data_IF_620816742039
#
_entry.id   IF_620816742039
#
_cell.length_a   1.000
_cell.length_b   1.000
_cell.length_c   1.000
_cell.angle_alpha   90.00
_cell.angle_beta   90.00
_cell.angle_gamma   90.00
#
_symmetry.space_group_name_H-M   'P 1'
#
loop_
_entity.id
_entity.type
_entity.pdbx_description
1 polymer ?
#
# COMPACT_ATOMS: atom_id res chain seq x y z
N UNK A 1 17.05 6.52 -79.29
CA UNK A 1 15.97 6.93 -77.93
C UNK A 1 16.37 5.54 -77.20
N UNK A 2 15.85 5.60 -76.07
CA UNK A 2 15.63 5.20 -74.43
C UNK A 2 16.52 4.29 -74.42
N UNK A 3 17.76 4.45 -73.29
CA UNK A 3 18.06 3.36 -72.08
C UNK A 3 17.18 3.72 -70.92
N UNK A 4 16.30 2.30 -70.81
CA UNK A 4 15.76 2.23 -69.85
C UNK A 4 16.90 1.78 -68.76
N UNK A 5 17.17 3.06 -67.79
CA UNK A 5 17.97 2.43 -66.63
C UNK A 5 17.23 1.89 -65.42
N UNK A 6 17.16 0.21 -65.32
CA UNK A 6 16.73 -0.13 -64.25
C UNK A 6 17.78 -0.53 -63.73
N UNK A 7 17.30 0.29 -62.28
CA UNK A 7 17.84 0.04 -60.93
C UNK A 7 18.15 -1.45 -60.83
N UNK A 8 19.36 -1.51 -60.27
CA UNK A 8 20.41 -2.99 -59.71
C UNK A 8 19.01 -3.76 -58.92
N UNK A 9 18.28 -5.04 -58.94
CA UNK A 9 17.42 -5.41 -58.17
C UNK A 9 18.32 -5.94 -56.77
N UNK A 10 19.51 -5.48 -56.29
CA UNK A 10 20.03 -5.72 -55.06
C UNK A 10 20.22 -4.53 -54.66
N UNK A 11 20.00 -3.78 -55.01
CA UNK A 11 20.02 -1.73 -54.47
C UNK A 11 18.35 -1.91 -53.89
N UNK A 12 17.45 -2.44 -54.19
CA UNK A 12 15.80 -2.73 -54.14
C UNK A 12 16.06 -3.33 -52.73
N UNK A 13 16.33 -4.90 -52.92
CA UNK A 13 16.54 -5.55 -51.71
C UNK A 13 17.31 -5.20 -50.65
N UNK A 14 18.33 -4.61 -50.74
CA UNK A 14 19.16 -3.94 -49.81
C UNK A 14 18.26 -2.74 -48.76
N UNK A 15 17.96 -2.03 -49.75
CA UNK A 15 16.53 -0.69 -48.74
C UNK A 15 15.59 -1.67 -48.08
N UNK A 16 14.85 -2.36 -48.92
CA UNK A 16 14.21 -2.94 -48.15
C UNK A 16 13.94 -3.76 -46.86
N UNK A 17 15.36 -4.03 -46.71
CA UNK A 17 15.78 -5.21 -45.39
C UNK A 17 16.61 -4.31 -45.06
N UNK A 18 17.29 -2.89 -45.22
CA UNK A 18 17.32 -1.90 -43.43
C UNK A 18 16.03 -1.51 -42.87
N UNK A 19 14.87 -0.61 -43.69
CA UNK A 19 13.26 -0.67 -43.15
C UNK A 19 13.28 -1.80 -42.56
N UNK A 20 12.86 -2.63 -42.97
CA UNK A 20 12.25 -3.86 -41.45
C UNK A 20 13.62 -4.18 -40.49
N UNK A 21 14.81 -4.07 -40.50
CA UNK A 21 15.33 -4.10 -39.54
C UNK A 21 15.32 -2.87 -38.33
N UNK A 22 15.38 -1.97 -39.17
CA UNK A 22 15.04 -0.38 -37.95
C UNK A 22 13.35 -0.19 -37.77
N UNK A 23 12.41 -1.29 -38.11
CA UNK A 23 11.18 -0.83 -37.95
C UNK A 23 10.43 -2.10 -36.54
N UNK A 24 11.82 -2.68 -36.08
CA UNK A 24 11.96 -3.90 -34.91
C UNK A 24 12.20 -3.15 -33.09
N UNK A 25 13.00 -2.14 -34.05
CA UNK A 25 13.47 -1.65 -32.69
C UNK A 25 13.28 -0.81 -31.55
N UNK A 26 11.34 -0.22 -32.22
CA UNK A 26 10.80 0.53 -31.47
C UNK A 26 9.55 -0.30 -30.34
N UNK A 27 9.89 -1.35 -30.40
CA UNK A 27 9.05 -1.77 -29.05
C UNK A 27 9.54 -1.39 -28.02
N UNK A 28 9.17 -0.46 -27.15
CA UNK A 28 9.55 -0.17 -26.04
C UNK A 28 9.17 -1.26 -25.05
N UNK A 29 9.65 -1.18 -24.23
CA UNK A 29 9.40 -2.96 -23.50
C UNK A 29 8.70 -1.79 -22.39
N UNK A 30 7.36 -2.13 -22.65
CA UNK A 30 6.59 -1.76 -21.26
C UNK A 30 6.95 -2.68 -20.25
N UNK A 31 7.48 -2.48 -19.17
CA UNK A 31 7.31 -3.04 -18.00
C UNK A 31 6.43 -3.93 -17.69
N UNK A 32 6.37 -4.83 -17.28
CA UNK A 32 5.15 -5.65 -16.64
C UNK A 32 3.99 -4.31 -15.57
N UNK A 33 2.88 -3.90 -16.40
CA UNK A 33 1.98 -3.83 -15.86
C UNK A 33 1.96 -4.40 -14.71
N UNK A 34 2.34 -2.79 -12.88
CA UNK A 34 1.33 -3.28 -11.96
C UNK A 34 0.11 -3.66 -11.83
N UNK A 35 0.13 -4.85 -11.35
CA UNK A 35 -1.01 -5.46 -11.37
C UNK A 35 -1.88 -4.69 -10.07
N UNK A 36 -2.88 -4.43 -10.47
CA UNK A 36 -3.52 -3.68 -9.12
C UNK A 36 -5.23 -4.83 -8.85
N UNK A 37 -5.07 -5.40 -7.76
CA UNK A 37 -5.50 -6.47 -7.01
C UNK A 37 -6.37 -6.67 -5.65
N UNK A 38 -7.18 -6.64 -5.47
CA UNK A 38 -8.01 -7.06 -3.84
C UNK A 38 -7.23 -8.24 -3.26
N UNK A 39 -6.86 -8.00 -1.78
CA UNK A 39 -6.37 -8.63 -0.78
C UNK A 39 -7.56 -8.52 0.32
N UNK A 40 -7.44 -9.82 1.01
CA UNK A 40 -8.42 -9.88 1.96
C UNK A 40 -7.42 -10.40 3.41
N UNK A 41 -6.40 -10.57 3.15
CA UNK A 41 -4.76 -11.25 3.61
C UNK A 41 -4.02 -9.55 3.94
N UNK A 42 -4.15 -9.32 5.28
CA UNK A 42 -3.69 -8.26 6.14
C UNK A 42 -2.25 -8.77 6.06
N UNK A 43 -1.85 -9.92 6.35
CA UNK A 43 -0.34 -10.36 7.07
C UNK A 43 0.85 -10.18 6.04
N UNK A 44 0.57 -9.93 4.95
CA UNK A 44 1.85 -9.88 3.73
C UNK A 44 1.23 -8.22 2.82
N UNK A 45 0.76 -7.24 3.84
CA UNK A 45 1.20 -5.70 3.08
C UNK A 45 2.41 -5.30 3.19
N UNK A 46 2.79 -4.42 1.76
CA UNK A 46 4.03 -4.21 1.80
C UNK A 46 4.77 -3.70 2.82
N UNK A 47 5.96 -3.47 2.56
CA UNK A 47 6.91 -3.36 3.90
C UNK A 47 6.79 -3.64 5.50
N UNK A 48 5.72 -4.67 5.72
CA UNK A 48 5.57 -4.91 7.19
C UNK A 48 6.58 -6.24 7.55
N UNK A 49 7.31 -5.36 8.53
CA UNK A 49 8.06 -6.19 8.80
C UNK A 49 7.97 -7.45 10.13
N UNK A 50 8.77 -7.96 10.80
CA UNK A 50 8.08 -8.30 12.03
C UNK A 50 8.09 -7.40 13.43
N UNK A 51 7.06 -8.22 14.02
CA UNK A 51 6.19 -7.31 15.11
C UNK A 51 5.13 -6.60 15.12
N UNK A 52 4.32 -6.61 16.30
CA UNK A 52 3.64 -5.71 16.35
C UNK A 52 3.08 -4.87 17.94
N UNK A 53 2.26 -3.81 17.37
CA UNK A 53 2.46 -3.02 19.29
C UNK A 53 1.27 -2.41 19.61
N UNK A 54 0.93 -1.75 20.59
CA UNK A 54 -0.02 -0.31 20.77
C UNK A 54 0.55 0.57 21.89
N UNK A 55 -0.04 1.50 21.49
CA UNK A 55 0.95 3.22 22.58
C UNK A 55 0.12 3.08 23.32
N UNK A 56 0.59 3.22 24.74
CA UNK A 56 -0.10 3.26 25.59
C UNK A 56 0.18 4.61 26.27
N UNK A 57 -1.13 5.16 27.12
CA UNK A 57 -0.60 6.67 27.70
C UNK A 57 0.16 6.28 29.11
N UNK A 58 0.74 6.39 29.98
CA UNK A 58 1.46 6.49 31.04
C UNK A 58 1.69 8.13 31.86
N UNK A 59 1.26 8.56 32.49
CA UNK A 59 1.38 9.89 32.57
C UNK A 59 1.06 10.80 31.67
N UNK A 60 1.97 11.57 31.23
CA UNK A 60 2.03 12.79 30.27
C UNK A 60 2.91 11.79 28.72
N UNK A 61 3.41 10.42 29.28
CA UNK A 61 4.23 9.93 28.02
C UNK A 61 3.15 8.53 27.42
N UNK A 62 3.93 8.94 26.32
CA UNK A 62 3.15 7.54 25.70
C UNK A 62 4.47 6.47 25.38
N UNK A 63 3.97 5.39 25.60
CA UNK A 63 4.52 3.90 25.24
C UNK A 63 3.86 3.09 24.25
N UNK A 64 5.34 2.99 23.76
CA UNK A 64 5.23 1.85 22.46
C UNK A 64 5.70 0.13 23.08
N UNK A 65 4.36 -0.64 23.27
CA UNK A 65 4.34 -2.29 23.79
C UNK A 65 4.15 -3.33 23.02
N UNK A 66 5.39 -3.84 22.85
CA UNK A 66 4.96 -5.25 21.73
C UNK A 66 3.45 -5.46 22.19
N UNK A 67 3.14 -6.45 21.00
CA UNK A 67 1.82 -7.22 20.84
C UNK A 67 2.23 -8.44 20.16
N UNK A 68 1.16 -9.51 19.97
CA UNK A 68 1.23 -10.43 19.11
C UNK A 68 0.25 -9.58 18.18
N UNK A 69 1.07 -9.97 16.49
CA UNK A 69 0.27 -9.75 15.88
C UNK A 69 -1.42 -10.47 15.67
N UNK A 70 -2.42 -9.44 15.26
CA UNK A 70 -3.65 -9.52 15.42
C UNK A 70 -4.65 -9.72 16.83
N UNK A 71 -3.98 -9.42 17.50
CA UNK A 71 -4.60 -10.03 18.93
C UNK A 71 -5.48 -8.50 18.34
N UNK A 72 -6.68 -8.66 19.83
CA UNK A 72 -6.89 -7.40 20.29
C UNK A 72 -6.53 -6.52 21.12
N UNK A 73 -4.93 -6.67 21.06
CA UNK A 73 -4.71 -5.41 21.98
C UNK A 73 -3.49 -4.85 21.13
N UNK A 74 -3.22 -5.34 19.94
CA UNK A 74 -2.50 -4.98 18.64
C UNK A 74 -2.89 -3.84 17.85
N UNK A 75 -2.76 -2.50 18.13
CA UNK A 75 -3.42 -1.68 17.08
C UNK A 75 -2.27 -1.63 15.84
N UNK A 76 -0.89 -1.41 15.94
CA UNK A 76 0.07 -1.63 15.22
C UNK A 76 0.92 -2.26 14.46
N UNK A 77 1.18 -2.90 13.40
CA UNK A 77 2.42 -3.22 12.94
C UNK A 77 3.53 -2.76 12.71
N UNK A 78 5.00 -3.35 13.27
CA UNK A 78 5.83 -2.43 12.79
C UNK A 78 6.66 -2.36 11.61
N UNK A 79 6.85 -1.42 10.43
CA UNK A 79 7.04 -1.37 9.25
C UNK A 79 8.42 -0.40 9.27
N UNK A 80 9.09 -0.30 10.41
CA UNK A 80 10.56 0.39 10.46
C UNK A 80 11.23 0.70 11.80
N UNK A 81 12.36 0.43 11.88
CA UNK A 81 12.81 1.46 13.10
C UNK A 81 14.38 1.97 12.74
N UNK A 82 13.93 3.57 12.99
CA UNK A 82 14.68 4.91 12.25
C UNK A 82 15.55 5.26 13.38
N UNK A 83 16.43 6.01 13.01
CA UNK A 83 17.28 6.70 14.10
C UNK A 83 16.19 8.15 13.85
N UNK A 84 15.69 8.51 12.88
CA UNK A 84 14.99 10.04 13.15
C UNK A 84 13.80 9.83 12.08
N UNK A 85 12.78 10.74 12.38
CA UNK A 85 11.52 10.48 11.83
C UNK A 85 11.44 10.64 10.57
N UNK A 86 11.90 11.58 10.25
CA UNK A 86 11.70 11.58 8.80
C UNK A 86 12.66 10.75 7.90
N UNK A 87 13.15 9.60 8.25
CA UNK A 87 13.22 8.38 7.99
C UNK A 87 12.15 7.48 7.54
N UNK A 88 11.61 7.61 8.55
CA UNK A 88 9.82 6.19 8.08
C UNK A 88 9.81 7.12 6.54
N UNK A 89 9.25 5.55 6.22
CA UNK A 89 8.74 6.23 4.57
C UNK A 89 7.33 6.99 4.97
N UNK A 90 7.09 7.66 3.78
CA UNK A 90 6.19 8.78 3.94
C UNK A 90 4.57 9.19 4.08
N UNK A 91 4.37 7.36 3.34
CA UNK A 91 3.08 7.10 3.81
C UNK A 91 2.78 5.87 4.98
N UNK A 92 3.77 6.19 6.29
CA UNK A 92 3.55 5.13 7.24
C UNK A 92 2.05 5.97 7.94
N UNK A 93 1.09 5.22 8.68
CA UNK A 93 -0.28 5.61 9.14
C UNK A 93 0.33 6.51 10.55
N UNK A 94 1.01 6.29 11.21
CA UNK A 94 1.94 7.03 12.27
C UNK A 94 3.06 6.96 12.75
N UNK A 95 3.85 7.40 13.06
CA UNK A 95 5.61 7.69 13.73
C UNK A 95 5.60 7.82 14.82
N UNK A 96 5.96 6.64 15.96
CA UNK A 96 6.14 6.85 17.18
C UNK A 96 7.93 7.32 17.17
N UNK A 97 7.84 8.71 18.34
CA UNK A 97 9.45 9.02 18.38
C UNK A 97 9.53 8.96 19.86
N UNK A 98 10.80 8.04 20.20
CA UNK A 98 11.19 8.45 21.82
C UNK A 98 12.27 9.22 21.80
N UNK A 99 12.88 9.76 23.22
CA UNK A 99 13.57 10.90 22.82
C UNK A 99 14.22 10.25 24.45
N UNK A 100 15.54 9.88 25.04
CA UNK A 100 16.08 9.74 26.54
C UNK A 100 17.09 10.55 26.72
N UNK A 101 18.32 10.88 27.93
CA UNK A 101 19.41 11.49 27.88
C UNK A 101 20.57 11.05 26.94
N UNK A 102 20.56 10.00 26.46
CA UNK A 102 21.36 9.35 25.16
C UNK A 102 20.96 9.04 23.99
N UNK A 103 19.46 8.18 24.29
CA UNK A 103 19.32 7.95 22.77
C UNK A 103 17.69 8.42 22.36
N UNK A 104 17.48 8.89 20.96
CA UNK A 104 16.28 9.08 20.21
C UNK A 104 15.97 8.03 19.18
N UNK A 105 14.79 8.14 18.92
CA UNK A 105 14.88 7.00 17.88
C UNK A 105 12.90 7.04 17.52
N UNK A 106 12.67 6.31 16.74
CA UNK A 106 11.51 6.78 15.69
C UNK A 106 10.87 5.01 15.37
N UNK A 107 9.85 4.54 15.48
CA UNK A 107 9.24 3.84 14.90
C UNK A 107 8.16 4.06 13.93
N UNK A 108 8.19 3.46 12.95
CA UNK A 108 7.32 3.98 11.33
C UNK A 108 6.37 2.32 11.92
N UNK A 109 5.03 3.05 11.50
CA UNK A 109 4.15 2.05 11.92
C UNK A 109 2.77 2.45 10.84
N UNK A 110 2.39 1.55 10.78
CA UNK A 110 1.15 0.56 10.14
C UNK A 110 -0.31 0.30 10.97
N UNK A 111 -1.25 0.84 10.70
CA UNK A 111 -2.68 -0.28 11.62
C UNK A 111 -3.01 -1.81 11.20
N UNK A 112 -2.82 -2.59 12.26
CA UNK A 112 -2.40 -3.96 12.34
C UNK A 112 -4.28 -4.38 12.06
N UNK A 113 -4.42 -4.66 10.37
CA UNK A 113 -5.64 -4.73 10.44
C UNK A 113 -5.93 -5.89 10.43
N UNK A 114 -7.02 -6.68 10.96
CA UNK A 114 -7.77 -7.98 11.30
C UNK A 114 -8.91 -8.00 10.71
N UNK A 115 -9.31 -8.81 9.87
CA UNK A 115 -10.56 -9.26 9.56
C UNK A 115 -11.27 -9.29 10.76
N UNK A 116 -12.96 -8.46 10.54
CA UNK A 116 -13.63 -8.56 11.11
C UNK A 116 -13.53 -7.35 12.51
N UNK A 117 -12.20 -7.19 13.04
CA UNK A 117 -11.99 -5.92 14.18
C UNK A 117 -12.27 -4.71 14.08
N UNK A 118 -12.41 -3.97 14.30
CA UNK A 118 -12.93 -2.59 14.21
C UNK A 118 -11.53 -1.53 14.68
N UNK A 119 -11.47 -0.62 14.78
CA UNK A 119 -10.68 0.48 15.49
C UNK A 119 -11.03 1.64 14.95
N UNK A 120 -10.98 2.26 16.23
CA UNK A 120 -11.12 3.86 16.11
C UNK A 120 -9.57 4.44 16.07
N UNK A 121 -9.80 4.91 15.30
CA UNK A 121 -8.94 6.11 14.72
C UNK A 121 -8.87 7.44 14.73
N UNK A 122 -7.68 7.98 15.31
CA UNK A 122 -7.66 9.67 15.84
C UNK A 122 -6.62 10.07 15.30
N UNK A 123 -6.19 11.66 14.40
CA UNK A 123 -4.93 11.69 14.36
C UNK A 123 -3.43 11.65 15.08
N UNK A 124 -3.71 11.25 16.66
CA UNK A 124 -2.59 11.32 17.57
C UNK A 124 -2.54 9.64 17.94
N UNK A 125 -2.98 8.95 17.93
CA UNK A 125 -3.55 7.43 18.28
C UNK A 125 -4.27 6.45 17.40
N UNK A 126 -4.30 5.47 17.81
CA UNK A 126 -5.79 4.09 17.25
C UNK A 126 -5.83 3.52 18.42
N UNK A 127 -6.71 2.46 18.80
CA UNK A 127 -7.38 1.80 19.43
C UNK A 127 -8.47 0.70 18.79
N UNK A 128 -8.29 -0.78 19.07
CA UNK A 128 -9.25 -1.58 18.55
C UNK A 128 -10.37 -1.05 19.53
N UNK A 129 -11.60 -1.38 19.15
CA UNK A 129 -13.09 -0.58 19.51
C UNK A 129 -14.07 -1.79 18.93
N UNK A 130 -15.37 -1.49 19.78
CA UNK A 130 -16.41 -2.36 19.32
C UNK A 130 -16.72 -1.92 18.02
N UNK A 131 -17.29 -2.51 17.08
CA UNK A 131 -18.05 -2.44 16.08
C UNK A 131 -18.95 -1.43 16.02
N UNK A 132 -19.84 -1.83 17.42
CA UNK A 132 -20.88 -1.00 17.48
C UNK A 132 -21.29 0.51 17.37
N UNK A 133 -19.97 0.69 17.35
CA UNK A 133 -19.40 2.24 17.76
C UNK A 133 -19.35 2.84 15.87
N UNK A 134 -20.53 4.26 15.88
CA UNK A 134 -20.34 4.70 14.98
C UNK A 134 -19.17 5.75 14.43
N UNK A 135 -18.29 6.03 15.57
CA UNK A 135 -17.09 6.74 14.84
C UNK A 135 -16.00 5.71 14.70
N UNK A 136 -15.96 4.10 15.23
CA UNK A 136 -15.15 3.08 14.76
C UNK A 136 -15.18 2.62 13.05
N UNK A 137 -14.16 2.59 12.33
CA UNK A 137 -13.80 1.52 11.03
C UNK A 137 -13.75 0.03 10.83
N UNK A 138 -13.87 -0.82 10.05
CA UNK A 138 -13.76 -1.81 10.08
C UNK A 138 -12.73 -2.32 8.48
N UNK A 139 -11.87 -3.11 8.70
CA UNK A 139 -11.53 -3.58 7.13
C UNK A 139 -12.36 -4.29 5.98
N UNK A 140 -12.47 -3.59 4.96
CA UNK A 140 -13.46 -4.31 4.32
C UNK A 140 -12.15 -4.90 2.93
N UNK A 141 -11.23 -4.63 2.95
CA UNK A 141 -10.08 -5.61 2.10
C UNK A 141 -8.78 -4.70 1.72
N UNK A 142 -8.23 -5.31 1.03
CA UNK A 142 -6.70 -4.35 0.62
C UNK A 142 -6.54 -4.49 -0.83
N UNK A 143 -6.31 -3.25 -1.71
CA UNK A 143 -6.21 -3.03 -2.77
C UNK A 143 -4.73 -3.13 -3.30
N UNK A 144 -4.14 -4.20 -3.51
CA UNK A 144 -2.62 -4.34 -4.15
C UNK A 144 -2.03 -3.75 -5.15
N UNK A 145 -1.22 -2.67 -5.10
CA UNK A 145 -0.84 -1.84 -6.48
C UNK A 145 -1.88 -0.62 -6.62
N UNK A 146 -2.33 -0.04 -5.88
CA UNK A 146 -3.39 1.48 -5.62
C UNK A 146 -2.44 2.55 -5.17
N UNK A 147 -2.75 3.19 -5.92
CA UNK A 147 -2.19 4.95 -5.05
C UNK A 147 -3.15 5.72 -4.46
N UNK A 148 -4.18 5.39 -4.82
CA UNK A 148 -5.43 6.07 -3.59
C UNK A 148 -6.71 5.02 -3.57
N UNK A 149 -7.96 5.63 -2.57
CA UNK A 149 -9.19 4.37 -2.56
C UNK A 149 -10.04 4.22 -3.68
N UNK A 150 -9.66 4.86 -4.83
CA UNK A 150 -10.73 5.24 -6.07
C UNK A 150 -11.04 3.49 -5.91
N UNK A 151 -10.51 2.44 -5.36
CA UNK A 151 -11.34 1.10 -5.84
C UNK A 151 -11.81 0.80 -4.87
N UNK A 152 -12.13 1.34 -3.27
CA UNK A 152 -12.81 1.52 -2.53
C UNK A 152 -14.34 1.71 -2.44
N UNK A 153 -15.19 1.23 -2.12
CA UNK A 153 -16.86 2.11 -1.75
C UNK A 153 -16.79 3.02 -0.50
N UNK A 154 -16.45 2.86 0.32
CA UNK A 154 -16.87 4.12 1.57
C UNK A 154 -15.63 4.47 1.44
N UNK A 155 -14.45 4.41 1.43
CA UNK A 155 -13.41 5.33 1.31
C UNK A 155 -11.99 4.26 2.15
N UNK A 156 -11.47 4.89 3.01
CA UNK A 156 -9.83 3.68 3.20
C UNK A 156 -8.93 5.02 3.42
N UNK A 157 -7.75 3.76 3.90
CA UNK A 157 -6.30 4.67 4.21
C UNK A 157 -5.07 4.63 2.71
N UNK A 158 -4.69 5.18 2.16
CA UNK A 158 -4.30 5.06 1.01
C UNK A 158 -2.49 4.98 1.21
N UNK A 159 -1.59 4.51 0.65
CA UNK A 159 -0.44 4.25 1.25
C UNK A 159 0.48 4.15 -0.21
N UNK A 160 0.24 5.34 -0.98
CA UNK A 160 0.67 5.94 -2.22
C UNK A 160 1.98 5.89 -2.44
N UNK A 161 3.25 5.73 -2.06
CA UNK A 161 4.52 5.06 -1.63
C UNK A 161 4.54 3.67 -1.92
N UNK A 162 4.38 2.69 -1.12
CA UNK A 162 4.47 1.54 -0.99
C UNK A 162 3.53 1.04 -1.96
N UNK A 163 2.71 1.49 -2.65
CA UNK A 163 1.26 0.84 -3.54
C UNK A 163 0.30 0.17 -3.34
N UNK A 164 -0.16 0.06 -1.72
CA UNK A 164 -1.48 -0.10 -1.83
C UNK A 164 -2.62 0.52 -1.20
N UNK A 165 -3.44 0.41 -1.01
CA UNK A 165 -4.78 1.20 -0.21
C UNK A 165 -5.73 -0.14 0.85
N UNK A 166 -5.81 0.40 2.26
CA UNK A 166 -7.02 -0.17 2.94
C UNK A 166 -7.74 0.02 2.97
N UNK A 167 -9.52 -0.37 2.27
CA UNK A 167 -10.67 0.06 2.04
C UNK A 167 -10.93 -0.64 3.53
N UNK A 168 -11.65 0.78 3.78
CA UNK A 168 -12.37 0.93 5.54
C UNK A 168 -14.31 1.08 4.97
N UNK A 169 -14.98 0.27 5.99
CA UNK A 169 -16.47 0.67 6.27
C UNK A 169 -16.86 1.26 7.67
N UNK A 170 -17.88 1.77 7.84
CA UNK A 170 -18.22 2.08 9.44
C UNK A 170 -18.17 0.98 10.12
N UNK A 171 -17.78 0.79 11.28
CA UNK A 171 -17.81 -0.64 12.21
C UNK A 171 -19.27 -1.14 11.83
N UNK A 172 -20.32 -0.45 12.40
CA UNK A 172 -21.52 -0.71 12.45
C UNK A 172 -22.14 -0.86 10.98
N UNK A 173 -21.58 -1.35 10.41
CA UNK A 173 -21.88 -1.60 8.56
C UNK A 173 -22.29 -3.12 8.77
N UNK A 174 -23.48 -3.47 8.67
CA UNK A 174 -23.07 -4.88 8.51
C UNK A 174 -22.47 -5.62 7.55
N UNK A 175 -22.08 -7.08 7.85
CA UNK A 175 -20.84 -7.54 7.26
C UNK A 175 -21.44 -8.13 6.11
N UNK A 176 -23.13 -8.22 5.62
CA UNK A 176 -23.51 -9.29 4.51
C UNK A 176 -24.26 -8.04 3.38
N UNK A 177 -23.28 -7.01 3.03
CA UNK A 177 -23.84 -6.14 1.79
C UNK A 177 -22.96 -6.68 0.26
N UNK A 178 -22.49 -7.92 0.54
CA UNK A 178 -21.58 -8.66 -0.52
C UNK A 178 -22.84 -9.33 -1.49
N UNK A 179 -23.92 -9.85 -1.13
CA UNK A 179 -24.97 -9.89 -1.83
C UNK A 179 -26.15 -9.18 -2.22
N UNK A 180 -26.38 -8.46 -3.39
CA UNK A 180 -27.23 -8.29 -4.30
C UNK A 180 -26.92 -7.32 -5.14
N UNK A 181 -26.35 -8.17 -6.46
CA UNK A 181 -25.81 -7.60 -7.47
C UNK A 181 -25.85 -9.01 -8.51
N UNK A 182 -27.19 -9.87 -8.64
CA UNK A 182 -27.32 -10.52 -9.88
C UNK A 182 -28.36 -10.15 -10.67
#
# INVERSE_FOLDING_TARGET
MSRTDRAPRWLVLLVVLTVLALGCAVLGTRGPAVAVYASADFTHLPAATDGCASIHQVGDSKELVEQACGSSASTFRVIGRVGESSQCVGDADLIYTWSSQMLSGAVCLDYDWTPGQCMLITPDTAAKSDCADSASVRPDGAIIGAVDVSYCRSGGIPHPVRHFAICTIPGNEPADRRTNGS
#
